data_IF_355806168891
#
_entry.id   IF_355806168891
#
_cell.length_a   1.000
_cell.length_b   1.000
_cell.length_c   1.000
_cell.angle_alpha   90.00
_cell.angle_beta   90.00
_cell.angle_gamma   90.00
#
_symmetry.space_group_name_H-M   'P 1'
#
loop_
_entity.id
_entity.type
_entity.pdbx_description
1 polymer ?
#
# COMPACT_ATOMS: atom_id res chain seq x y z
N UNK A 1 -13.09 -7.06 -3.03
CA UNK A 1 -13.43 -7.10 -1.43
C UNK A 1 -12.96 -5.38 -1.17
N UNK A 2 -11.77 -4.62 -1.72
CA UNK A 2 -12.11 -3.38 -1.69
C UNK A 2 -13.48 -2.44 -1.52
N UNK A 3 -13.99 -2.98 -3.08
CA UNK A 3 -15.42 -2.51 -3.47
C UNK A 3 -16.74 -2.82 -2.17
N UNK A 4 -16.17 -4.18 -1.81
CA UNK A 4 -17.09 -4.48 -0.56
C UNK A 4 -16.82 -3.83 0.59
N UNK A 5 -15.71 -2.92 0.92
CA UNK A 5 -15.45 -2.27 1.91
C UNK A 5 -14.69 -3.11 2.87
N UNK A 6 -13.79 -4.24 2.23
CA UNK A 6 -13.03 -4.69 3.54
C UNK A 6 -11.57 -4.01 3.66
N UNK A 7 -10.99 -3.76 4.58
CA UNK A 7 -10.30 -3.11 4.72
C UNK A 7 -8.84 -4.30 4.06
N UNK A 8 -8.11 -3.99 2.90
CA UNK A 8 -7.49 -4.49 2.43
C UNK A 8 -5.85 -3.63 2.72
N UNK A 9 -4.60 -4.77 2.85
CA UNK A 9 -3.08 -4.86 2.81
C UNK A 9 -2.79 -5.25 1.18
N UNK A 10 -1.94 -5.22 0.68
CA UNK A 10 -1.57 -6.08 -0.32
C UNK A 10 0.13 -6.52 0.40
N UNK A 11 0.73 -7.31 0.22
CA UNK A 11 1.99 -7.93 0.74
C UNK A 11 2.46 -8.96 -0.74
N UNK A 12 3.87 -9.45 -0.75
CA UNK A 12 4.17 -10.57 -1.38
C UNK A 12 4.70 -11.90 -0.69
N UNK A 13 4.15 -12.15 0.32
CA UNK A 13 4.08 -13.27 1.31
C UNK A 13 5.57 -14.06 1.02
N UNK A 14 5.58 -14.93 0.23
CA UNK A 14 7.22 -15.43 -0.24
C UNK A 14 7.30 -14.88 -1.18
N UNK A 15 8.16 -13.56 -1.17
CA UNK A 15 8.71 -13.27 -2.79
C UNK A 15 9.80 -14.17 -3.16
N UNK A 16 10.19 -15.02 -2.61
CA UNK A 16 11.09 -16.01 -2.96
C UNK A 16 10.50 -17.17 -3.73
N UNK A 17 9.78 -17.54 -3.22
CA UNK A 17 8.30 -18.43 -3.64
C UNK A 17 8.11 -18.57 -4.83
N UNK A 18 7.50 -17.13 -5.34
CA UNK A 18 6.63 -16.93 -5.77
C UNK A 18 7.31 -16.08 -6.93
N UNK A 19 8.52 -15.76 -7.40
CA UNK A 19 9.24 -15.06 -8.32
C UNK A 19 9.03 -13.56 -8.12
N UNK A 20 8.47 -13.03 -7.30
CA UNK A 20 7.82 -11.51 -7.04
C UNK A 20 8.54 -11.03 -5.96
N UNK A 21 8.17 -9.46 -5.98
CA UNK A 21 8.94 -8.65 -5.47
C UNK A 21 7.85 -7.32 -4.74
N UNK A 22 7.58 -6.88 -3.95
CA UNK A 22 6.66 -5.81 -3.47
C UNK A 22 6.17 -4.92 -4.68
N UNK A 23 6.87 -4.17 -4.99
CA UNK A 23 7.06 -3.40 -6.56
C UNK A 23 6.34 -4.80 -7.56
N UNK A 24 6.04 -5.72 -7.89
CA UNK A 24 5.87 -6.50 -9.01
C UNK A 24 4.17 -6.78 -8.62
N UNK A 25 3.94 -6.69 -7.18
CA UNK A 25 2.56 -7.01 -7.03
C UNK A 25 2.04 -5.65 -7.38
N UNK A 26 2.62 -4.58 -7.02
CA UNK A 26 1.58 -3.09 -7.42
C UNK A 26 1.51 -3.18 -8.76
N UNK A 27 2.42 -3.72 -9.29
CA UNK A 27 2.74 -3.04 -10.65
C UNK A 27 1.42 -4.09 -11.68
N UNK A 28 1.21 -5.75 -11.08
CA UNK A 28 0.45 -6.63 -11.49
C UNK A 28 -0.88 -6.04 -11.17
N UNK A 29 -1.38 -5.27 -9.94
CA UNK A 29 -2.79 -4.24 -9.43
C UNK A 29 -2.75 -3.66 -10.62
N UNK A 30 -1.80 -2.70 -10.39
CA UNK A 30 -2.02 -1.52 -12.03
C UNK A 30 -2.51 -1.86 -13.21
N UNK A 31 -1.93 -3.34 -13.42
CA UNK A 31 -2.56 -3.83 -15.38
C UNK A 31 -3.80 -4.71 -14.94
N UNK A 32 -4.16 -4.75 -13.84
CA UNK A 32 -5.05 -4.98 -13.86
C UNK A 32 -6.26 -4.56 -13.39
N UNK A 33 -6.23 -2.99 -13.76
CA UNK A 33 -6.79 -1.84 -13.57
C UNK A 33 -6.87 -0.89 -11.89
N UNK A 34 -6.17 -1.15 -11.30
CA UNK A 34 -6.07 -0.44 -9.57
C UNK A 34 -6.01 1.17 -10.16
N UNK A 35 -6.56 1.81 -9.59
CA UNK A 35 -6.45 3.23 -9.91
C UNK A 35 -4.99 3.83 -8.97
N UNK A 36 -4.35 4.84 -9.48
CA UNK A 36 -3.39 4.99 -8.40
C UNK A 36 -3.75 5.72 -7.29
N UNK A 37 -5.10 5.93 -7.17
CA UNK A 37 -5.65 6.75 -5.81
C UNK A 37 -6.01 4.97 -4.88
N UNK A 38 -6.26 3.64 -5.83
CA UNK A 38 -6.51 3.24 -4.74
C UNK A 38 -5.36 2.04 -4.28
N UNK A 39 -4.19 2.35 -5.53
CA UNK A 39 -3.02 1.78 -4.83
C UNK A 39 -2.48 2.46 -3.68
N UNK A 40 -2.91 3.77 -2.97
CA UNK A 40 -2.35 4.57 -2.77
C UNK A 40 -3.13 4.33 -1.29
N UNK A 41 -4.74 3.84 -1.10
CA UNK A 41 -4.92 2.95 -0.38
C UNK A 41 -4.81 2.34 0.37
N UNK A 42 -3.98 1.37 -0.71
CA UNK A 42 -3.44 0.00 0.16
C UNK A 42 -2.07 0.03 1.01
N UNK A 43 -1.38 1.35 0.47
CA UNK A 43 0.02 1.69 1.38
C UNK A 43 -0.70 2.57 2.78
N UNK A 44 -1.82 3.21 2.81
CA UNK A 44 -2.24 3.75 4.24
C UNK A 44 -2.75 2.54 4.56
N UNK A 45 -3.54 1.76 3.44
CA UNK A 45 -4.23 0.59 5.12
C UNK A 45 -2.79 -0.36 5.70
N UNK A 46 -2.34 -0.39 4.81
CA UNK A 46 -0.52 -0.81 5.28
C UNK A 46 0.04 -0.53 6.57
N UNK A 47 0.29 0.72 6.36
CA UNK A 47 0.51 1.87 7.81
C UNK A 47 -0.32 1.38 8.87
N UNK A 48 -1.66 1.41 9.01
CA UNK A 48 -2.60 1.66 9.93
C UNK A 48 -2.79 0.12 10.28
N UNK A 49 -2.36 -1.23 9.65
CA UNK A 49 -2.80 -2.28 10.16
C UNK A 49 -1.48 -2.66 10.70
N UNK A 50 -0.41 -1.73 10.58
CA UNK A 50 1.34 -2.46 11.84
C UNK A 50 0.83 -2.23 13.06
N UNK A 51 1.75 -2.92 13.55
CA UNK A 51 2.05 -2.72 15.01
C UNK A 51 2.58 -2.08 15.42
N UNK A 52 3.15 -0.80 14.83
CA UNK A 52 4.05 0.09 15.12
C UNK A 52 3.03 0.95 15.77
N UNK A 53 4.09 2.02 17.12
CA UNK A 53 3.54 2.94 17.78
C UNK A 53 3.15 4.54 17.03
N UNK A 54 2.25 4.93 17.63
CA UNK A 54 1.42 5.66 16.89
C UNK A 54 2.28 7.61 16.77
N UNK A 55 3.05 7.18 17.33
CA UNK A 55 4.22 8.23 17.15
C UNK A 55 5.20 7.91 15.46
N UNK A 56 5.34 6.54 15.33
CA UNK A 56 6.05 6.18 14.22
C UNK A 56 5.44 6.36 13.02
N UNK A 57 3.84 5.62 13.05
CA UNK A 57 2.50 5.85 11.90
C UNK A 57 2.46 7.13 11.80
N UNK A 58 2.75 8.40 12.93
CA UNK A 58 2.32 9.56 12.63
C UNK A 58 3.11 10.21 11.74
N UNK A 59 4.72 9.75 11.86
CA UNK A 59 5.84 10.17 10.77
C UNK A 59 5.51 9.83 9.31
N UNK A 60 5.22 8.45 8.93
CA UNK A 60 5.14 7.58 7.93
C UNK A 60 3.63 8.48 7.02
N UNK A 61 2.70 8.84 8.04
CA UNK A 61 1.62 10.01 7.59
C UNK A 61 2.21 10.82 7.00
N UNK A 62 2.92 11.54 7.70
CA UNK A 62 3.56 12.93 7.08
C UNK A 62 4.30 12.63 5.85
N UNK A 63 5.33 11.35 5.30
CA UNK A 63 5.94 11.36 4.45
C UNK A 63 5.00 10.95 3.55
N UNK A 64 3.81 10.19 3.65
CA UNK A 64 3.00 9.58 2.40
C UNK A 64 2.46 10.97 1.43
N UNK A 65 2.15 11.93 2.73
CA UNK A 65 1.50 13.22 2.80
C UNK A 65 2.18 13.82 1.70
N UNK A 66 3.29 14.11 1.69
CA UNK A 66 4.15 14.37 1.21
C UNK A 66 4.32 14.72 -0.23
N UNK A 67 4.87 13.19 -0.85
CA UNK A 67 5.01 12.10 -1.25
C UNK A 67 4.20 12.13 -2.04
N UNK A 68 2.65 11.98 -1.83
CA UNK A 68 1.19 12.37 -3.13
C UNK A 68 1.27 13.91 -3.02
N UNK A 69 1.55 14.70 -2.50
CA UNK A 69 1.74 15.85 -3.04
C UNK A 69 2.45 16.31 -3.69
N UNK A 70 3.75 16.10 -3.91
CA UNK A 70 4.55 15.91 -4.83
C UNK A 70 4.52 15.50 -5.85
N UNK A 71 3.52 14.49 -6.00
CA UNK A 71 3.38 13.66 -7.29
C UNK A 71 2.07 13.93 -7.86
N UNK A 72 1.48 14.65 -7.47
CA UNK A 72 0.40 15.24 -8.37
C UNK A 72 0.26 16.73 -9.19
#
# INVERSE_FOLDING_TARGET
>A
MMDAGLYCTVNSDDSAMFLTSLTNEYLTLAKQGFRWDELGQLNVNTLEATFLDEAVKGKYRAEWKQFTTSNN
#
